data_IF_001176582721
#
_entry.id   IF_001176582721
#
_cell.length_a   1.000
_cell.length_b   1.000
_cell.length_c   1.000
_cell.angle_alpha   90.00
_cell.angle_beta   90.00
_cell.angle_gamma   90.00
#
_symmetry.space_group_name_H-M   'P 1'
#
loop_
_entity.id
_entity.type
_entity.pdbx_description
1 polymer ?
#
# COMPACT_ATOMS: atom_id res chain seq x y z
N UNK A 1 -12.97 19.87 -5.66
CA UNK A 1 -12.62 18.77 -5.33
C UNK A 1 -12.84 17.55 -6.24
N UNK A 2 -11.56 17.32 -6.15
CA UNK A 2 -11.58 16.03 -7.26
C UNK A 2 -12.04 14.75 -6.62
N UNK A 3 -13.25 14.92 -7.72
CA UNK A 3 -14.63 13.69 -7.23
C UNK A 3 -14.14 12.42 -8.59
N UNK A 4 -13.15 12.84 -9.63
CA UNK A 4 -12.92 11.74 -10.40
C UNK A 4 -11.98 11.42 -10.80
N UNK A 5 -11.07 9.93 -10.88
CA UNK A 5 -10.08 9.46 -11.22
C UNK A 5 -9.27 10.40 -12.79
N UNK A 6 -8.06 9.95 -12.57
CA UNK A 6 -7.02 10.80 -13.69
C UNK A 6 -6.50 9.70 -14.73
N UNK A 7 -6.70 7.91 -14.08
CA UNK A 7 -6.04 7.33 -14.99
C UNK A 7 -7.00 6.91 -16.28
N UNK A 8 -8.31 7.65 -16.59
CA UNK A 8 -9.42 7.57 -17.27
C UNK A 8 -10.51 6.50 -16.60
N UNK A 9 -10.71 5.74 -15.81
CA UNK A 9 -11.37 4.94 -15.38
C UNK A 9 -12.12 5.29 -14.32
N UNK A 10 -13.63 5.02 -14.68
CA UNK A 10 -14.02 5.83 -13.73
C UNK A 10 -14.49 5.21 -12.07
N UNK A 11 -13.28 6.18 -11.42
CA UNK A 11 -13.51 6.04 -10.46
C UNK A 11 -12.70 7.18 -9.31
N UNK A 12 -12.27 7.17 -8.15
CA UNK A 12 -11.98 8.32 -7.51
C UNK A 12 -10.52 8.98 -7.72
N UNK A 13 -10.43 10.36 -7.50
CA UNK A 13 -9.34 10.40 -7.49
C UNK A 13 -8.14 9.68 -6.63
N UNK A 14 -8.41 9.65 -5.12
CA UNK A 14 -7.99 8.92 -4.16
C UNK A 14 -7.51 7.08 -4.66
N UNK A 15 -8.58 6.54 -5.55
CA UNK A 15 -8.23 5.58 -5.88
C UNK A 15 -6.62 5.53 -6.79
N UNK A 16 -7.20 6.31 -7.80
CA UNK A 16 -5.92 6.51 -8.82
C UNK A 16 -4.61 6.51 -8.14
N UNK A 17 -4.31 7.64 -7.37
CA UNK A 17 -3.56 7.89 -6.37
C UNK A 17 -3.02 6.76 -5.68
N UNK A 18 -3.74 6.38 -5.44
CA UNK A 18 -3.17 5.28 -4.36
C UNK A 18 -3.11 3.99 -5.10
N UNK A 19 -3.54 3.84 -6.15
CA UNK A 19 -2.64 2.85 -7.56
C UNK A 19 -1.87 3.06 -7.63
N UNK A 20 -1.58 4.24 -7.93
CA UNK A 20 -0.17 4.74 -8.00
C UNK A 20 1.03 4.38 -7.83
N UNK A 21 0.74 4.73 -6.11
CA UNK A 21 1.64 4.58 -4.66
C UNK A 21 2.15 2.80 -4.68
N UNK A 22 0.70 2.08 -5.20
CA UNK A 22 1.20 0.41 -5.18
C UNK A 22 2.30 0.31 -6.22
N UNK A 23 1.89 0.81 -6.96
CA UNK A 23 2.96 0.72 -8.41
C UNK A 23 4.10 1.77 -8.08
N UNK A 24 4.81 1.94 -7.19
CA UNK A 24 6.03 2.88 -7.06
C UNK A 24 6.32 2.21 -6.50
N UNK A 25 6.09 1.91 -5.01
CA UNK A 25 6.45 1.59 -3.51
C UNK A 25 6.87 0.22 -3.51
N UNK A 26 6.98 -0.60 -4.64
CA UNK A 26 7.50 -1.97 -5.07
C UNK A 26 8.78 -1.75 -5.35
N UNK A 27 8.93 -0.80 -6.68
CA UNK A 27 10.37 -0.50 -7.07
C UNK A 27 11.62 0.36 -5.70
N UNK A 28 10.70 1.34 -5.05
CA UNK A 28 11.29 2.10 -4.04
C UNK A 28 11.54 1.61 -2.70
N UNK A 29 11.12 0.21 -2.68
CA UNK A 29 11.67 -0.98 -1.55
C UNK A 29 12.64 -1.96 -2.11
N UNK A 30 12.87 -2.43 -3.53
CA UNK A 30 14.06 -2.69 -4.02
C UNK A 30 15.50 -1.84 -4.27
N UNK A 31 15.15 -0.55 -4.35
CA UNK A 31 16.13 0.34 -3.97
C UNK A 31 16.74 0.82 -3.06
N UNK A 32 15.64 0.61 -1.81
CA UNK A 32 15.53 0.29 -0.29
C UNK A 32 16.97 -0.69 -0.16
N UNK A 33 16.43 -1.59 -0.84
CA UNK A 33 17.52 -3.04 -0.17
C UNK A 33 18.82 -3.31 -1.08
N UNK A 34 18.64 -2.29 -2.26
CA UNK A 34 20.08 -1.93 -2.82
C UNK A 34 20.89 -1.24 -2.19
N UNK A 35 20.38 0.26 -1.78
CA UNK A 35 20.75 0.54 -0.71
C UNK A 35 21.67 0.09 0.69
N UNK A 36 20.73 -0.92 1.17
CA UNK A 36 21.42 -1.24 2.42
C UNK A 36 22.54 -2.89 2.00
N UNK A 37 22.01 -3.59 1.00
CA UNK A 37 22.88 -4.84 0.95
C UNK A 37 24.03 -4.37 -0.16
N UNK A 38 24.06 -3.78 -1.03
CA UNK A 38 24.74 -3.28 -1.94
C UNK A 38 25.75 -1.88 -1.55
N UNK A 39 24.97 -0.79 -1.28
CA UNK A 39 26.25 0.19 -1.47
C UNK A 39 25.95 0.74 0.08
N UNK A 40 25.83 -0.19 1.66
CA UNK A 40 25.63 0.15 2.38
C UNK A 40 25.57 1.25 3.77
N UNK A 41 24.79 2.05 2.44
CA UNK A 41 23.98 3.01 2.74
C UNK A 41 22.76 2.94 3.76
N UNK A 42 23.60 3.03 5.48
CA UNK A 42 22.38 2.45 5.88
C UNK A 42 21.27 3.53 6.33
N UNK A 43 21.84 5.01 6.41
CA UNK A 43 21.36 6.80 6.87
C UNK A 43 20.36 6.64 6.00
N UNK A 44 20.59 6.12 4.67
CA UNK A 44 19.55 6.55 3.20
C UNK A 44 18.51 5.77 3.25
N UNK A 45 19.08 4.01 3.64
CA UNK A 45 17.92 3.63 3.60
C UNK A 45 17.14 4.03 4.97
N UNK A 46 17.79 4.23 6.22
CA UNK A 46 16.63 4.68 7.37
C UNK A 46 15.47 5.60 7.09
N UNK A 47 16.29 6.93 6.49
CA UNK A 47 15.53 8.00 6.00
C UNK A 47 14.36 7.61 4.52
N UNK A 48 14.50 6.90 3.86
CA UNK A 48 13.55 6.29 2.75
C UNK A 48 12.75 5.63 3.28
N UNK A 49 12.64 4.84 4.40
CA UNK A 49 12.01 4.03 5.13
C UNK A 49 10.71 4.86 6.02
N UNK A 50 11.58 5.59 6.96
CA UNK A 50 10.58 6.22 7.35
C UNK A 50 9.80 7.63 6.71
N UNK A 51 10.71 8.08 5.81
CA UNK A 51 9.63 8.91 4.98
C UNK A 51 8.55 8.40 4.04
N UNK A 52 8.51 6.86 3.12
CA UNK A 52 7.96 6.46 2.58
C UNK A 52 6.88 5.94 3.92
N UNK A 53 7.04 5.01 5.16
CA UNK A 53 6.34 4.83 6.63
C UNK A 53 5.29 6.15 6.33
N UNK A 54 5.80 7.56 6.89
CA UNK A 54 4.27 8.65 7.02
C UNK A 54 3.76 8.79 5.25
N UNK A 55 4.38 9.46 4.48
CA UNK A 55 3.93 9.64 3.48
C UNK A 55 2.71 8.30 3.30
N UNK A 56 2.99 7.06 3.30
CA UNK A 56 1.78 5.94 3.29
C UNK A 56 0.53 5.70 4.01
N UNK A 57 1.37 6.19 5.40
CA UNK A 57 0.27 6.12 6.39
C UNK A 57 -0.70 7.27 6.30
N UNK A 58 -0.36 8.76 5.81
CA UNK A 58 -1.42 9.24 5.48
C UNK A 58 -2.33 9.36 4.22
N UNK A 59 -1.01 8.66 3.20
CA UNK A 59 -2.52 8.44 2.22
C UNK A 59 -3.10 7.17 2.36
N UNK A 60 -3.29 6.44 3.49
CA UNK A 60 -3.87 5.28 3.42
C UNK A 60 -4.88 5.64 4.06
N UNK A 61 -5.05 6.59 5.08
CA UNK A 61 -5.37 7.43 6.02
C UNK A 61 -6.72 7.93 5.42
N UNK A 62 -6.02 8.92 4.22
CA UNK A 62 -6.83 9.81 3.69
C UNK A 62 -7.90 9.02 2.70
N UNK A 63 -7.20 7.87 2.22
CA UNK A 63 -7.89 7.06 1.49
C UNK A 63 -9.10 6.33 2.10
N UNK A 64 -8.90 5.92 3.24
CA UNK A 64 -10.50 5.14 4.11
C UNK A 64 -11.69 6.37 3.95
N UNK A 65 -10.53 7.86 4.51
CA UNK A 65 -11.57 8.49 4.73
C UNK A 65 -12.69 8.82 3.49
N UNK A 66 -11.98 8.96 2.35
CA UNK A 66 -12.65 8.83 0.80
C UNK A 66 -13.49 8.25 0.76
N UNK A 67 -12.84 6.83 0.79
CA UNK A 67 -13.90 5.42 0.11
C UNK A 67 -14.91 5.63 1.58
N UNK A 68 -15.00 5.19 2.79
CA UNK A 68 -15.85 5.38 3.71
C UNK A 68 -16.82 6.39 4.15
N UNK A 69 -15.85 7.60 4.35
CA UNK A 69 -16.72 8.90 4.60
C UNK A 69 -17.47 9.60 3.43
N UNK A 70 -16.43 9.86 2.38
CA UNK A 70 -16.85 11.10 1.16
C UNK A 70 -17.68 9.79 0.52
N UNK A 71 -17.45 8.63 -0.21
CA UNK A 71 -18.12 7.98 -0.91
C UNK A 71 -19.09 6.92 -0.33
N UNK A 72 -18.92 6.77 1.32
CA UNK A 72 -20.15 5.45 1.69
C UNK A 72 -19.78 4.47 1.38
N UNK A 73 -18.75 3.71 1.30
CA UNK A 73 -18.02 2.35 0.77
C UNK A 73 -17.52 2.40 -0.61
N UNK A 74 -17.00 1.32 -1.49
CA UNK A 74 -16.21 1.11 -2.28
C UNK A 74 -17.46 0.70 -2.70
N UNK A 75 -19.14 0.03 -2.80
CA UNK A 75 -19.82 -0.36 -4.05
C UNK A 75 -20.39 1.16 -4.35
N UNK A 76 -20.45 1.95 -3.82
CA UNK A 76 -20.79 2.87 -4.07
C UNK A 76 -19.87 3.54 -5.50
N UNK A 77 -18.75 3.56 -5.18
CA UNK A 77 -17.91 4.23 -6.08
C UNK A 77 -17.70 2.76 -7.62
N UNK A 78 -17.70 1.75 -7.13
CA UNK A 78 -18.22 1.12 -8.09
C UNK A 78 -19.68 0.99 -8.79
N UNK A 79 -20.85 1.35 -8.35
CA UNK A 79 -21.99 1.97 -9.04
C UNK A 79 -22.17 3.12 -9.63
N UNK A 80 -20.55 3.67 -9.60
CA UNK A 80 -20.44 5.26 -11.04
C UNK A 80 -20.59 4.73 -12.23
N UNK A 81 -20.45 3.47 -12.76
CA UNK A 81 -20.15 2.97 -13.45
C UNK A 81 -21.41 2.75 -14.49
N UNK A 82 -22.28 3.35 -14.21
CA UNK A 82 -23.98 3.23 -14.79
C UNK A 82 -24.33 1.87 -14.84
N UNK A 83 -23.84 1.00 -14.59
CA UNK A 83 -24.39 -0.64 -14.93
C UNK A 83 -25.70 -0.59 -14.42
N UNK A 84 -26.42 -1.64 -15.26
CA UNK A 84 -27.74 -1.87 -14.95
C UNK A 84 -28.24 -3.03 -14.18
N UNK A 85 -28.31 -3.03 -12.83
CA UNK A 85 -28.56 -3.56 -11.46
C UNK A 85 -28.24 -5.13 -10.96
N UNK A 86 -28.98 -5.56 -12.31
CA UNK A 86 -28.09 -7.16 -12.58
C UNK A 86 -26.83 -7.25 -12.80
N UNK A 87 -26.06 -6.40 -13.72
CA UNK A 87 -24.73 -6.33 -14.52
C UNK A 87 -23.74 -5.91 -13.06
N UNK A 88 -24.36 -4.87 -12.54
CA UNK A 88 -23.95 -4.38 -10.97
C UNK A 88 -23.75 -5.29 -9.95
N UNK A 89 -24.66 -5.81 -9.99
CA UNK A 89 -24.73 -6.93 -8.58
C UNK A 89 -23.54 -8.15 -9.24
N UNK A 90 -23.50 -8.38 -10.24
CA UNK A 90 -22.99 -9.28 -10.77
C UNK A 90 -20.98 -8.95 -10.76
N UNK A 91 -21.01 -7.59 -10.86
CA UNK A 91 -19.67 -7.01 -10.87
C UNK A 91 -19.50 -6.90 -9.67
N UNK A 92 -20.07 -6.27 -8.48
CA UNK A 92 -19.75 -6.65 -6.86
C UNK A 92 -19.56 -8.04 -6.44
N UNK A 93 -20.19 -8.53 -6.52
CA UNK A 93 -19.64 -10.27 -6.56
C UNK A 93 -18.48 -10.59 -6.87
N UNK A 94 -18.09 -10.04 -8.33
CA UNK A 94 -16.62 -10.77 -9.02
C UNK A 94 -15.71 -9.93 -7.98
N UNK A 95 -15.88 -8.52 -7.42
CA UNK A 95 -14.98 -7.80 -7.31
C UNK A 95 -14.65 -8.13 -5.79
N UNK A 96 -15.76 -8.25 -4.69
CA UNK A 96 -15.47 -8.36 -3.47
C UNK A 96 -14.34 -9.75 -2.96
N UNK A 97 -14.24 -11.02 -3.97
CA UNK A 97 -13.00 -11.42 -3.02
C UNK A 97 -11.50 -11.03 -3.59
N UNK A 98 -10.99 -10.08 -4.07
CA UNK A 98 -10.57 -9.66 -4.90
C UNK A 98 -9.91 -8.38 -3.28
N UNK A 99 -10.65 -7.72 -3.22
CA UNK A 99 -10.91 -6.42 -2.00
C UNK A 99 -10.81 -7.64 -0.16
N UNK A 100 -11.16 -8.20 -0.44
CA UNK A 100 -10.92 -9.47 1.00
C UNK A 100 -9.37 -10.18 0.82
N UNK A 101 -9.11 -10.67 -0.24
CA UNK A 101 -7.35 -10.54 0.02
C UNK A 101 -6.82 -9.50 0.17
N UNK A 102 -7.10 -8.48 -0.38
CA UNK A 102 -5.98 -7.47 -0.17
C UNK A 102 -5.63 -6.72 0.29
N UNK A 103 -7.20 -6.72 1.82
CA UNK A 103 -7.86 -5.89 2.94
C UNK A 103 -6.48 -7.00 4.20
N UNK A 104 -6.60 -8.71 3.13
CA UNK A 104 -5.77 -9.25 5.03
C UNK A 104 -4.48 -8.93 4.66
N UNK A 105 -3.09 -8.39 3.65
CA UNK A 105 -2.02 -7.71 3.67
C UNK A 105 -2.00 -6.21 3.93
N UNK A 106 -2.95 -5.49 3.35
CA UNK A 106 -2.88 -3.74 3.74
C UNK A 106 -3.57 -3.82 5.49
N UNK A 107 -3.72 -4.38 5.22
CA UNK A 107 -4.16 -4.56 7.38
C UNK A 107 -2.83 -5.20 7.72
N UNK A 108 -2.45 -6.24 7.64
CA UNK A 108 -1.06 -6.36 8.16
C UNK A 108 -0.01 -5.44 7.71
N UNK A 109 0.14 -4.96 6.53
CA UNK A 109 1.09 -4.32 6.02
C UNK A 109 2.07 -3.68 7.10
N UNK A 110 1.03 -2.20 7.79
CA UNK A 110 1.47 -0.82 8.43
C UNK A 110 2.15 -1.68 9.82
N UNK A 111 1.00 -2.91 10.49
CA UNK A 111 1.61 -2.96 11.98
C UNK A 111 2.82 -4.05 11.61
N UNK A 112 3.33 -4.76 10.74
CA UNK A 112 4.57 -5.18 10.40
C UNK A 112 5.78 -4.54 10.40
N UNK A 113 5.36 -3.46 9.85
CA UNK A 113 6.44 -2.56 8.84
C UNK A 113 6.44 -1.36 9.81
N UNK A 114 5.51 -0.79 10.76
CA UNK A 114 5.34 0.25 11.56
C UNK A 114 6.48 -0.86 12.89
N UNK A 115 6.37 -2.06 13.67
CA UNK A 115 6.71 -2.60 14.02
C UNK A 115 8.16 -2.81 13.96
N UNK A 116 8.67 -3.09 12.13
CA UNK A 116 10.31 -3.20 12.03
C UNK A 116 10.90 -1.33 12.04
N UNK A 117 10.45 -0.81 11.96
CA UNK A 117 10.84 1.10 11.86
C UNK A 117 10.95 1.10 12.90
N UNK A 118 9.91 1.13 14.23
CA UNK A 118 10.19 1.07 15.52
C UNK A 118 11.04 0.96 16.19
N UNK A 119 11.23 -0.80 16.16
CA UNK A 119 12.25 -1.27 16.31
C UNK A 119 13.95 -1.35 15.96
N UNK A 120 13.76 -0.92 15.06
CA UNK A 120 15.24 -0.23 13.97
C UNK A 120 15.19 0.69 14.18
N UNK A 121 14.50 1.84 14.85
CA UNK A 121 14.93 3.15 15.23
C UNK A 121 15.54 3.03 16.93
N UNK A 122 14.73 2.22 17.76
CA UNK A 122 15.20 1.81 19.03
C UNK A 122 16.68 1.62 19.55
N UNK A 123 16.61 0.81 18.73
CA UNK A 123 17.85 -0.83 18.57
C UNK A 123 19.31 0.04 17.58
N UNK A 124 18.86 0.50 17.01
CA UNK A 124 20.22 1.15 15.73
C UNK A 124 20.73 2.21 16.32
N UNK A 125 20.11 3.22 16.66
CA UNK A 125 19.52 4.78 17.06
C UNK A 125 20.14 6.18 15.52
N UNK A 126 20.78 6.57 16.04
CA UNK A 126 21.45 7.50 15.13
C UNK A 126 21.92 7.45 13.86
N UNK A 127 23.14 6.83 14.50
CA UNK A 127 24.24 5.93 13.32
C UNK A 127 23.95 4.53 13.22
N UNK A 128 22.85 4.37 12.25
CA UNK A 128 22.36 2.87 12.20
C UNK A 128 23.59 1.96 11.17
N UNK A 129 24.02 1.24 12.28
CA UNK A 129 25.28 0.05 11.78
C UNK A 129 24.55 -1.29 11.99
N UNK A 130 25.43 -2.31 11.71
CA UNK A 130 25.01 -3.77 11.48
C UNK A 130 25.46 -4.09 13.14
N UNK A 131 24.53 -4.55 13.42
CA UNK A 131 25.17 -5.41 15.28
C UNK A 131 23.89 -6.59 15.62
N UNK A 132 24.04 -7.15 16.77
CA UNK A 132 22.98 -7.57 17.44
C UNK A 132 21.56 -8.17 16.69
N UNK A 133 20.90 -6.59 16.57
CA UNK A 133 19.85 -6.74 16.20
C UNK A 133 19.16 -6.91 14.95
N UNK A 134 20.52 -6.74 13.65
CA UNK A 134 20.19 -7.35 12.58
C UNK A 134 19.58 -8.36 11.72
N UNK A 135 19.73 -9.33 12.51
CA UNK A 135 18.99 -11.00 12.30
C UNK A 135 17.70 -10.73 12.61
N UNK A 136 17.09 -9.82 13.51
CA UNK A 136 15.87 -9.51 13.84
C UNK A 136 15.35 -8.51 12.38
N UNK A 137 16.21 -7.97 12.49
CA UNK A 137 15.63 -6.38 11.73
C UNK A 137 15.80 -7.01 10.33
N UNK A 138 16.28 -7.79 9.77
CA UNK A 138 16.52 -8.97 8.07
C UNK A 138 15.18 -9.31 8.47
N UNK A 139 15.00 -10.35 9.19
CA UNK A 139 14.17 -11.07 9.27
C UNK A 139 12.43 -10.26 8.85
N UNK A 140 12.40 -9.43 9.89
CA UNK A 140 10.82 -8.31 9.88
C UNK A 140 11.16 -7.11 8.94
N UNK A 141 11.86 -6.70 8.20
CA UNK A 141 12.14 -6.45 7.00
C UNK A 141 12.16 -7.56 5.72
N UNK A 142 12.37 -8.66 5.44
CA UNK A 142 12.08 -9.43 4.25
C UNK A 142 10.70 -9.99 4.51
N UNK A 143 10.02 -10.00 5.82
CA UNK A 143 8.74 -10.26 6.22
C UNK A 143 7.55 -9.11 5.70
N UNK A 144 8.16 -7.77 5.88
CA UNK A 144 7.20 -6.65 5.52
C UNK A 144 7.52 -6.23 4.22
N UNK A 145 7.89 -6.50 3.45
CA UNK A 145 9.32 -6.25 1.80
C UNK A 145 8.01 -7.59 0.95
N UNK A 146 7.70 -8.54 1.27
CA UNK A 146 7.02 -9.91 0.76
C UNK A 146 5.69 -9.21 0.93
N UNK A 147 5.35 -9.09 1.93
CA UNK A 147 3.52 -8.25 2.82
C UNK A 147 3.65 -7.32 1.86
N UNK A 148 3.98 -5.94 1.90
CA UNK A 148 3.60 -4.67 0.85
C UNK A 148 3.89 -5.25 -0.71
N UNK A 149 4.63 -6.07 -0.97
CA UNK A 149 4.68 -6.58 -2.39
C UNK A 149 3.55 -7.57 -2.66
N UNK A 150 2.83 -8.12 -1.80
CA UNK A 150 1.35 -8.55 -2.26
C UNK A 150 0.30 -7.87 -2.09
N UNK A 151 0.20 -6.61 -0.75
CA UNK A 151 -0.22 -5.75 -0.57
C UNK A 151 -1.00 -4.75 -2.32
N UNK A 152 0.69 -4.70 -2.76
CA UNK A 152 0.70 -3.70 -4.13
C UNK A 152 0.03 -4.83 -5.05
N UNK A 153 0.62 -6.10 -5.31
CA UNK A 153 0.08 -7.32 -6.45
C UNK A 153 -1.77 -7.04 -6.26
N UNK A 154 -2.27 -7.20 -4.85
CA UNK A 154 -3.57 -7.60 -4.55
C UNK A 154 -4.30 -6.47 -4.85
N UNK A 155 -3.70 -5.65 -4.44
CA UNK A 155 -4.23 -3.68 -4.60
C UNK A 155 -4.40 -3.63 -6.07
N UNK A 156 -3.57 -3.47 -6.74
CA UNK A 156 -3.46 -3.69 -8.36
C UNK A 156 -4.49 -4.59 -8.88
N UNK A 157 -4.60 -5.59 -8.77
CA UNK A 157 -5.57 -6.56 -8.75
C UNK A 157 -7.14 -6.60 -8.98
N UNK A 158 -7.38 -6.08 -7.44
CA UNK A 158 -8.68 -5.71 -7.19
C UNK A 158 -9.00 -4.49 -7.89
N UNK A 159 -8.25 -3.35 -7.93
CA UNK A 159 -8.50 -1.98 -8.64
C UNK A 159 -8.66 -2.27 -10.33
N UNK A 160 -7.78 -3.00 -11.04
CA UNK A 160 -8.13 -4.12 -12.80
C UNK A 160 -9.59 -4.67 -12.51
N UNK A 161 -9.88 -5.31 -11.53
CA UNK A 161 -10.98 -6.08 -11.85
C UNK A 161 -12.51 -5.22 -11.26
N UNK A 162 -12.18 -4.13 -10.72
CA UNK A 162 -13.08 -3.37 -10.12
C UNK A 162 -13.19 -2.26 -11.46
N UNK A 163 -12.88 -1.78 -12.17
CA UNK A 163 -12.52 -0.37 -12.38
C UNK A 163 -12.33 -0.60 -14.03
N UNK A 164 -11.58 -1.61 -14.64
CA UNK A 164 -11.02 -1.62 -15.93
C UNK A 164 -11.41 -3.05 -16.58
N UNK A 165 -11.47 -3.99 -16.48
CA UNK A 165 -12.13 -5.22 -16.29
C UNK A 165 -13.57 -4.95 -16.80
#
# INVERSE_FOLDING_TARGET
MFRTGFLGYPTTFMLDFVVCALALVVPLLLYSLWLVKVRRQYRSHKRLQITLGIILLAAVSAFEVDVQMVHGGWENIVARQGLEDAALTAKLNSVRPWLLVHLVFAVTTPFLWATTIVLALKRFGANPVPGPHSRLHSLLGWASTLDITLTSITGLAFYYVAFVQ
#
